data_IF_820383774673
#
_entry.id   IF_820383774673
#
_cell.length_a   1.000
_cell.length_b   1.000
_cell.length_c   1.000
_cell.angle_alpha   90.00
_cell.angle_beta   90.00
_cell.angle_gamma   90.00
#
_symmetry.space_group_name_H-M   'P 1'
#
loop_
_entity.id
_entity.type
_entity.pdbx_description
1 polymer ?
#
# COMPACT_ATOMS: atom_id res chain seq x y z
N UNK A 1 0.41 -5.67 -9.58
CA UNK A 1 0.91 -6.59 -8.73
C UNK A 1 -0.15 -7.44 -7.79
N UNK A 2 -0.38 -8.60 -7.45
CA UNK A 2 -0.72 -8.87 -6.46
C UNK A 2 -1.31 -8.85 -5.25
N UNK A 3 -2.33 -9.10 -4.77
CA UNK A 3 -2.68 -8.79 -3.51
C UNK A 3 -3.48 -9.94 -2.98
N UNK A 4 -2.62 -10.74 -2.22
CA UNK A 4 -3.18 -12.00 -1.54
C UNK A 4 -3.87 -11.27 -0.34
N UNK A 5 -3.56 -10.08 0.45
CA UNK A 5 -4.14 -9.45 1.89
C UNK A 5 -5.31 -9.17 2.11
N UNK A 6 -6.15 -9.38 0.77
CA UNK A 6 -7.93 -9.37 0.70
C UNK A 6 -8.57 -9.90 1.80
N UNK A 7 -8.96 -9.75 2.87
CA UNK A 7 -9.63 -10.39 3.51
C UNK A 7 -11.17 -9.87 4.63
N UNK A 8 -12.19 -10.29 3.49
CA UNK A 8 -13.53 -9.99 3.77
C UNK A 8 -14.48 -11.18 4.35
N UNK A 9 -15.84 -10.80 4.44
CA UNK A 9 -16.61 -11.98 5.04
C UNK A 9 -17.59 -12.44 4.15
N UNK A 10 -17.10 -13.41 3.61
CA UNK A 10 -17.95 -14.63 2.08
C UNK A 10 -18.44 -15.44 2.87
N UNK A 11 -19.01 -16.52 1.91
CA UNK A 11 -19.70 -17.52 2.49
C UNK A 11 -19.39 -18.27 1.54
N UNK A 12 -18.57 -19.49 1.44
CA UNK A 12 -18.40 -21.03 0.69
C UNK A 12 -18.88 -21.93 0.97
N UNK A 13 -19.66 -22.67 0.14
CA UNK A 13 -20.25 -24.14 0.54
C UNK A 13 -20.11 -24.90 -0.65
N UNK A 14 -19.17 -26.19 -0.30
CA UNK A 14 -18.83 -27.43 -1.25
C UNK A 14 -19.24 -28.32 -0.63
N UNK A 15 -19.37 -29.01 -1.63
CA UNK A 15 -19.91 -30.68 -2.18
C UNK A 15 -18.89 -31.51 -2.61
N UNK A 16 -18.53 -32.96 -2.27
CA UNK A 16 -18.15 -33.15 -2.90
C UNK A 16 -19.42 -34.89 -3.33
N UNK A 17 -19.14 -34.81 -4.78
CA UNK A 17 -20.21 -36.25 -5.25
C UNK A 17 -18.73 -37.21 -5.36
N UNK A 18 -19.45 -38.18 -6.07
CA UNK A 18 -18.88 -39.74 -6.30
C UNK A 18 -17.36 -39.32 -7.73
N UNK A 19 -17.72 -38.35 -8.84
CA UNK A 19 -16.72 -37.91 -9.62
C UNK A 19 -16.48 -36.63 -10.14
N UNK A 20 -17.34 -35.62 -8.88
CA UNK A 20 -17.24 -34.47 -9.13
C UNK A 20 -17.28 -33.59 -7.58
N UNK A 21 -16.94 -32.34 -7.66
CA UNK A 21 -17.65 -31.59 -6.58
C UNK A 21 -17.66 -29.95 -7.46
N UNK A 22 -18.72 -29.43 -6.35
CA UNK A 22 -19.43 -28.18 -6.52
C UNK A 22 -18.91 -27.35 -5.20
N UNK A 23 -18.31 -26.10 -5.86
CA UNK A 23 -18.30 -24.89 -4.68
C UNK A 23 -19.12 -23.85 -5.23
N UNK A 24 -20.07 -23.23 -4.36
CA UNK A 24 -20.26 -21.96 -4.19
C UNK A 24 -19.89 -21.43 -3.49
N UNK A 25 -19.98 -19.68 -4.38
CA UNK A 25 -19.27 -18.84 -3.08
C UNK A 25 -20.79 -17.74 -3.29
N UNK A 26 -20.69 -16.83 -2.04
CA UNK A 26 -21.21 -16.21 -1.55
C UNK A 26 -20.68 -14.79 -1.37
N UNK A 27 -20.59 -13.64 -2.32
CA UNK A 27 -19.34 -12.41 -2.21
C UNK A 27 -20.32 -11.46 -1.91
N UNK A 28 -20.26 -11.07 -0.52
CA UNK A 28 -21.49 -9.76 -0.89
C UNK A 28 -21.03 -8.76 -1.53
N UNK A 29 -21.95 -7.86 -2.24
CA UNK A 29 -21.40 -6.61 -3.00
C UNK A 29 -20.56 -5.32 -2.18
N UNK A 30 -21.53 -5.31 -0.83
CA UNK A 30 -20.49 -4.32 -0.22
C UNK A 30 -19.32 -4.39 -0.01
N UNK A 31 -18.88 -5.76 -0.33
CA UNK A 31 -17.07 -5.28 -0.33
C UNK A 31 -16.59 -4.92 -1.44
N UNK A 32 -17.09 -5.28 -2.33
CA UNK A 32 -16.51 -4.01 -4.06
C UNK A 32 -16.84 -2.85 -3.81
N UNK A 33 -15.96 -1.80 -4.74
CA UNK A 33 -15.97 -0.38 -4.80
C UNK A 33 -16.30 -0.57 -6.34
N UNK A 34 -17.71 0.13 -6.61
CA UNK A 34 -18.20 -0.01 -8.24
C UNK A 34 -19.12 1.17 -8.60
N UNK A 35 -18.99 1.10 -9.61
CA UNK A 35 -20.08 1.94 -10.26
C UNK A 35 -21.47 1.92 -10.63
N UNK A 36 -22.14 2.92 -10.26
CA UNK A 36 -23.67 3.22 -10.58
C UNK A 36 -23.96 2.66 -12.01
N UNK A 37 -24.86 1.86 -12.26
CA UNK A 37 -25.11 1.48 -13.51
C UNK A 37 -24.39 0.59 -14.52
N UNK A 38 -23.43 -0.21 -13.61
CA UNK A 38 -22.26 -0.61 -14.44
C UNK A 38 -23.17 -2.05 -14.91
N UNK A 39 -22.77 -2.78 -15.85
CA UNK A 39 -23.68 -4.00 -16.80
C UNK A 39 -22.84 -5.53 -16.60
N UNK A 40 -21.28 -5.07 -16.50
CA UNK A 40 -20.48 -6.16 -16.97
C UNK A 40 -18.71 -6.08 -15.91
N UNK A 41 -18.52 -7.00 -15.44
CA UNK A 41 -17.28 -6.99 -15.32
C UNK A 41 -16.24 -8.05 -15.65
N UNK A 42 -15.11 -7.74 -15.49
CA UNK A 42 -14.18 -8.18 -16.44
C UNK A 42 -13.73 -9.13 -15.01
N UNK A 43 -13.81 -10.94 -15.30
CA UNK A 43 -13.67 -11.74 -14.13
C UNK A 43 -12.70 -13.19 -14.31
N UNK A 44 -12.14 -13.11 -13.91
CA UNK A 44 -11.08 -14.71 -13.86
C UNK A 44 -11.33 -15.66 -12.59
N UNK A 45 -11.03 -16.67 -13.45
CA UNK A 45 -11.20 -17.94 -12.32
C UNK A 45 -10.51 -18.89 -12.45
N UNK A 46 -9.75 -19.38 -11.79
CA UNK A 46 -9.02 -20.80 -11.96
C UNK A 46 -8.93 -21.39 -10.84
N UNK A 47 -8.83 -23.11 -11.35
CA UNK A 47 -9.02 -23.90 -10.76
C UNK A 47 -7.02 -24.93 -10.69
N UNK A 48 -6.42 -24.83 -9.49
CA UNK A 48 -5.37 -25.51 -9.51
C UNK A 48 -6.00 -27.35 -8.86
N UNK A 49 -5.10 -27.93 -9.85
CA UNK A 49 -5.41 -29.43 -9.78
C UNK A 49 -3.86 -29.48 -8.83
N UNK A 50 -4.13 -30.28 -7.78
CA UNK A 50 -2.78 -30.84 -7.05
C UNK A 50 -2.12 -31.68 -6.94
N UNK A 51 -2.51 -32.52 -8.22
CA UNK A 51 -3.03 -34.53 -7.97
C UNK A 51 -2.22 -34.34 -9.40
N UNK A 52 -2.16 -33.68 -10.27
CA UNK A 52 -1.67 -33.63 -11.75
C UNK A 52 -0.90 -32.79 -11.64
N UNK A 53 -0.50 -31.36 -11.20
CA UNK A 53 0.21 -30.16 -11.26
C UNK A 53 -0.89 -29.02 -12.16
N UNK A 54 -2.10 -29.11 -12.37
CA UNK A 54 -2.68 -28.75 -13.56
C UNK A 54 -3.63 -27.67 -12.76
N UNK A 55 -3.52 -26.29 -14.15
CA UNK A 55 -4.40 -25.32 -13.66
C UNK A 55 -5.07 -24.99 -15.01
N UNK A 56 -6.57 -25.15 -14.44
CA UNK A 56 -8.12 -25.46 -15.09
C UNK A 56 -8.25 -23.54 -14.99
N UNK A 57 -8.21 -23.30 -16.24
CA UNK A 57 -9.05 -21.48 -16.37
C UNK A 57 -10.36 -21.63 -16.96
N UNK A 58 -11.12 -20.86 -16.38
CA UNK A 58 -12.69 -20.41 -17.19
C UNK A 58 -11.99 -18.91 -18.21
N UNK A 59 -11.16 -18.26 -18.42
CA UNK A 59 -11.00 -17.15 -18.86
C UNK A 59 -9.67 -18.20 -20.18
N UNK A 60 -9.87 -17.73 -21.53
CA UNK A 60 -8.76 -18.18 -22.37
C UNK A 60 -7.43 -16.85 -22.22
N UNK A 61 -6.62 -17.63 -21.94
CA UNK A 61 -5.12 -17.05 -21.55
C UNK A 61 -3.95 -17.74 -22.14
N UNK A 62 -3.03 -16.73 -23.36
CA UNK A 62 -2.23 -17.57 -24.16
C UNK A 62 -1.07 -18.66 -22.79
N UNK A 63 -0.51 -19.27 -23.37
CA UNK A 63 0.39 -20.37 -22.11
C UNK A 63 1.66 -19.32 -22.18
N UNK A 64 2.14 -18.35 -22.77
CA UNK A 64 3.30 -18.00 -22.76
C UNK A 64 3.02 -16.03 -21.74
N UNK A 65 1.62 -15.77 -21.23
CA UNK A 65 1.00 -15.10 -20.49
C UNK A 65 0.65 -15.60 -18.72
N UNK A 66 0.56 -14.98 -17.70
CA UNK A 66 0.19 -14.74 -16.85
C UNK A 66 -0.97 -15.44 -16.69
N UNK A 67 -1.61 -16.32 -16.02
CA UNK A 67 -3.11 -16.83 -15.86
C UNK A 67 -3.94 -15.94 -15.50
N UNK A 68 -3.77 -14.84 -14.74
CA UNK A 68 -4.66 -13.96 -13.67
C UNK A 68 -3.98 -12.60 -14.89
N UNK A 69 -3.27 -12.47 -15.60
CA UNK A 69 -3.22 -10.89 -16.77
C UNK A 69 -4.59 -10.58 -16.99
N UNK A 70 -4.75 -8.94 -16.34
CA UNK A 70 -5.73 -8.36 -17.13
C UNK A 70 -6.69 -8.38 -18.32
N UNK A 71 -5.66 -8.31 -19.26
CA UNK A 71 -6.03 -8.57 -20.68
C UNK A 71 -6.92 -9.67 -21.32
N UNK A 72 -6.78 -10.46 -20.40
CA UNK A 72 -7.47 -11.92 -21.23
C UNK A 72 -8.18 -12.54 -20.00
N UNK A 73 -8.81 -11.64 -19.12
CA UNK A 73 -10.33 -11.88 -18.46
C UNK A 73 -11.64 -12.05 -19.47
N UNK A 74 -12.28 -13.06 -19.07
CA UNK A 74 -13.88 -13.11 -19.27
C UNK A 74 -14.85 -11.81 -19.06
N UNK A 75 -15.75 -11.62 -19.88
CA UNK A 75 -16.92 -10.77 -19.25
C UNK A 75 -17.98 -11.85 -18.55
N UNK A 76 -18.38 -10.94 -17.21
CA UNK A 76 -19.56 -11.85 -16.44
C UNK A 76 -20.35 -10.35 -16.64
N UNK A 77 -21.60 -10.92 -17.01
CA UNK A 77 -22.99 -10.14 -17.19
C UNK A 77 -23.59 -10.06 -16.31
N UNK A 78 -24.51 -8.60 -15.42
CA UNK A 78 -25.06 -8.67 -14.35
C UNK A 78 -27.11 -9.15 -14.58
N UNK A 79 -27.22 -9.66 -14.58
CA UNK A 79 -28.90 -9.66 -14.87
C UNK A 79 -29.64 -8.65 -14.99
N UNK A 80 -29.19 -7.62 -14.18
CA UNK A 80 -29.65 -6.08 -14.60
C UNK A 80 -27.96 -5.10 -13.79
N UNK A 81 -28.37 -3.55 -14.57
CA UNK A 81 -27.31 -2.95 -13.92
C UNK A 81 -27.46 -2.93 -12.09
N UNK A 82 -25.95 -2.39 -12.08
CA UNK A 82 -25.86 -2.53 -10.41
C UNK A 82 -25.98 -0.97 -9.85
N UNK A 83 -26.90 -1.25 -8.48
CA UNK A 83 -27.22 0.16 -8.06
C UNK A 83 -26.15 0.77 -7.42
N UNK A 84 -26.54 1.66 -6.63
CA UNK A 84 -25.49 2.56 -6.28
C UNK A 84 -24.34 1.67 -5.16
N UNK A 85 -23.07 1.95 -5.55
CA UNK A 85 -22.54 1.22 -4.36
C UNK A 85 -22.55 1.90 -2.86
N UNK A 86 -22.65 0.99 -2.27
CA UNK A 86 -22.76 1.41 -0.81
C UNK A 86 -21.18 1.49 -0.03
N UNK A 87 -20.84 2.17 -0.59
CA UNK A 87 -18.84 2.55 0.12
C UNK A 87 -19.22 2.74 1.60
N UNK A 88 -18.60 1.95 2.49
CA UNK A 88 -18.96 2.26 3.94
C UNK A 88 -18.26 3.51 4.15
N UNK A 89 -18.76 4.65 4.80
CA UNK A 89 -17.91 5.35 5.74
C UNK A 89 -17.52 4.76 7.00
N UNK A 90 -16.52 4.63 7.52
CA UNK A 90 -16.28 4.03 9.14
C UNK A 90 -15.35 5.33 9.79
N UNK A 91 -16.05 5.63 10.94
CA UNK A 91 -15.07 6.11 12.07
C UNK A 91 -14.41 5.22 13.06
N UNK A 92 -13.15 5.17 13.41
CA UNK A 92 -12.58 3.95 14.19
C UNK A 92 -12.09 4.49 15.32
N UNK A 93 -12.58 5.39 16.28
CA UNK A 93 -12.12 5.90 17.66
C UNK A 93 -11.30 4.73 18.92
N UNK A 94 -9.99 4.95 19.27
CA UNK A 94 -9.56 4.20 20.00
C UNK A 94 -9.29 4.77 21.18
N UNK A 95 -9.03 4.21 22.34
CA UNK A 95 -8.00 5.15 23.60
C UNK A 95 -7.01 3.97 24.08
N UNK A 96 -5.52 4.51 24.08
CA UNK A 96 -4.64 3.40 24.19
C UNK A 96 -4.20 4.12 25.55
N UNK A 97 -4.06 3.24 26.45
CA UNK A 97 -3.75 3.60 27.83
C UNK A 97 -2.71 2.67 28.11
N UNK A 98 -1.49 3.29 27.87
CA UNK A 98 -0.12 2.43 28.67
C UNK A 98 0.49 2.89 30.30
N UNK A 99 -0.15 1.94 31.09
CA UNK A 99 0.87 1.67 32.38
C UNK A 99 2.16 1.17 32.55
N UNK A 100 2.58 2.04 32.72
CA UNK A 100 4.72 1.27 32.87
C UNK A 100 4.95 1.58 34.65
N UNK A 101 5.39 0.37 34.62
CA UNK A 101 6.52 1.03 35.80
C UNK A 101 8.37 0.36 35.21
N UNK A 102 8.67 2.08 35.61
CA UNK A 102 10.27 1.83 35.03
C UNK A 102 11.04 1.52 36.79
N UNK A 103 11.60 0.33 36.32
CA UNK A 103 12.31 -0.60 38.22
C UNK A 103 13.54 0.25 37.75
N UNK A 104 14.08 0.92 37.02
CA UNK A 104 15.53 1.63 37.18
C UNK A 104 15.27 2.54 37.71
N UNK A 105 13.84 3.25 37.48
CA UNK A 105 13.99 4.65 37.79
C UNK A 105 13.65 5.02 38.86
N UNK A 106 12.45 4.23 39.23
CA UNK A 106 11.17 4.09 40.08
C UNK A 106 10.15 5.08 40.24
N UNK A 107 9.73 5.04 38.81
CA UNK A 107 8.82 5.90 38.27
C UNK A 107 7.63 5.33 38.05
N UNK A 108 6.33 5.49 38.39
CA UNK A 108 5.13 4.84 38.21
C UNK A 108 4.40 6.09 37.27
N UNK A 109 3.74 5.53 36.61
CA UNK A 109 3.49 6.27 34.76
C UNK A 109 2.24 5.92 34.70
N UNK A 110 0.98 6.68 34.32
CA UNK A 110 0.12 6.37 33.61
C UNK A 110 0.07 7.37 32.18
N UNK A 111 0.91 6.81 31.19
CA UNK A 111 0.71 6.99 29.93
C UNK A 111 -0.51 7.24 29.13
N UNK A 112 -1.95 8.20 29.12
CA UNK A 112 -2.55 7.83 28.84
C UNK A 112 -2.90 8.72 27.61
N UNK A 113 -2.94 7.96 25.80
CA UNK A 113 -2.71 8.39 25.08
C UNK A 113 -3.96 8.42 24.08
N UNK A 114 -4.30 9.58 23.63
CA UNK A 114 -5.62 9.63 22.65
C UNK A 114 -5.12 9.55 21.20
N UNK A 115 -5.87 8.59 20.87
CA UNK A 115 -5.52 8.10 19.36
C UNK A 115 -7.03 8.15 18.16
N UNK A 116 -7.22 7.82 17.13
CA UNK A 116 -8.03 7.81 16.61
C UNK A 116 -8.08 7.68 14.84
N UNK A 117 -8.64 6.80 14.23
CA UNK A 117 -8.61 6.83 12.86
C UNK A 117 -10.36 6.74 12.51
N UNK A 118 -9.60 7.45 11.33
CA UNK A 118 -10.81 8.26 10.43
C UNK A 118 -10.57 7.84 9.17
N UNK A 119 -11.66 6.71 8.29
CA UNK A 119 -11.89 6.39 6.67
C UNK A 119 -13.25 6.97 5.94
N UNK A 120 -13.09 7.64 5.13
CA UNK A 120 -14.01 7.91 4.76
C UNK A 120 -13.92 8.36 3.07
N UNK A 121 -14.65 7.44 2.59
CA UNK A 121 -15.25 7.40 0.87
C UNK A 121 -16.16 8.16 0.71
N UNK A 122 -14.82 9.55 0.09
CA UNK A 122 -15.37 10.37 -0.72
C UNK A 122 -16.23 10.48 -1.75
N UNK A 123 -15.87 9.55 -2.61
CA UNK A 123 -16.61 8.93 -4.22
C UNK A 123 -15.96 7.72 -3.86
N UNK A 124 -17.16 6.92 -4.72
CA UNK A 124 -17.15 4.99 -4.78
C UNK A 124 -15.43 5.07 -5.47
N UNK A 125 -14.76 5.45 -5.73
CA UNK A 125 -13.62 4.94 -5.90
C UNK A 125 -12.21 5.68 -5.37
N UNK A 126 -12.67 6.90 -4.51
CA UNK A 126 -11.83 7.76 -4.00
C UNK A 126 -12.03 7.73 -2.17
N UNK A 127 -11.01 7.42 -1.30
CA UNK A 127 -10.78 7.61 -0.04
C UNK A 127 -9.62 8.37 0.81
N UNK A 128 -10.39 8.52 1.91
CA UNK A 128 -9.18 9.33 2.77
C UNK A 128 -9.75 8.78 3.96
N UNK A 129 -7.66 8.53 4.43
CA UNK A 129 -7.65 7.94 5.74
C UNK A 129 -7.32 8.56 6.57
N UNK A 130 -7.67 9.38 7.71
CA UNK A 130 -6.95 10.30 8.70
C UNK A 130 -6.45 9.04 10.06
N UNK A 131 -5.32 9.25 10.66
CA UNK A 131 -4.61 8.38 11.55
C UNK A 131 -4.50 9.71 12.41
N UNK A 132 -4.47 9.55 14.10
CA UNK A 132 -3.93 10.55 15.20
C UNK A 132 -3.14 9.17 16.10
N UNK A 133 -1.99 9.54 16.64
CA UNK A 133 -1.47 8.34 17.30
C UNK A 133 -1.46 7.14 17.14
N UNK A 134 -1.40 6.59 15.80
CA UNK A 134 -1.51 5.40 15.41
C UNK A 134 -0.72 4.70 16.13
N UNK A 135 -1.21 3.57 16.97
CA UNK A 135 -0.51 2.05 17.53
C UNK A 135 -0.20 1.04 16.33
N UNK A 136 0.84 1.30 15.75
CA UNK A 136 1.38 0.55 14.56
C UNK A 136 2.15 -0.91 15.38
N UNK A 137 2.48 -0.81 16.21
CA UNK A 137 3.18 -1.66 16.92
C UNK A 137 2.88 -2.98 17.29
N UNK A 138 1.34 -3.23 17.07
CA UNK A 138 0.70 -4.37 17.22
C UNK A 138 0.68 -5.12 16.26
N UNK A 139 0.96 -4.56 14.71
CA UNK A 139 1.19 -5.17 13.61
C UNK A 139 2.98 -5.40 13.12
N UNK A 140 3.43 -5.06 13.55
CA UNK A 140 5.05 -5.09 13.18
C UNK A 140 5.79 -6.18 14.55
N UNK A 141 5.31 -6.91 14.90
CA UNK A 141 5.10 -7.81 15.84
C UNK A 141 6.40 -9.20 14.67
N UNK A 142 7.36 -9.23 15.18
CA UNK A 142 8.15 -10.73 14.36
C UNK A 142 8.55 -10.93 13.21
N UNK A 143 9.58 -9.58 12.52
CA UNK A 143 10.21 -10.74 11.68
C UNK A 143 12.00 -9.54 11.64
N UNK A 144 12.79 -9.93 12.60
CA UNK A 144 14.08 -9.24 12.67
C UNK A 144 14.90 -10.21 11.30
N UNK A 145 14.60 -9.94 10.24
CA UNK A 145 15.74 -10.49 9.23
C UNK A 145 17.17 -10.02 9.07
N UNK A 146 17.81 -10.84 9.91
CA UNK A 146 19.29 -10.14 9.73
C UNK A 146 19.98 -10.11 8.23
N UNK A 147 19.33 -9.35 7.89
CA UNK A 147 19.47 -8.79 6.30
C UNK A 147 21.44 -8.35 6.08
N UNK A 148 21.85 -9.35 5.71
CA UNK A 148 23.81 -9.54 5.58
C UNK A 148 23.91 -9.02 3.61
N UNK A 149 22.90 -8.61 3.18
CA UNK A 149 23.08 -8.03 1.92
C UNK A 149 22.58 -6.74 1.85
N UNK A 150 23.19 -5.93 0.94
CA UNK A 150 23.28 -4.42 0.44
C UNK A 150 21.68 -4.18 0.02
N UNK A 151 21.14 -5.04 -0.14
CA UNK A 151 19.51 -5.08 -0.52
C UNK A 151 18.30 -4.70 0.73
N UNK A 152 17.58 -4.04 1.16
CA UNK A 152 16.60 -4.07 1.98
C UNK A 152 15.44 -5.31 1.64
N UNK A 153 15.37 -6.37 2.80
CA UNK A 153 14.41 -7.42 2.50
C UNK A 153 12.45 -6.99 2.69
N UNK A 154 11.92 -7.03 1.66
CA UNK A 154 10.73 -6.39 0.62
C UNK A 154 9.63 -7.16 1.66
N UNK A 155 9.98 -6.48 3.07
CA UNK A 155 8.79 -7.42 4.07
C UNK A 155 7.37 -6.86 3.41
N UNK A 156 6.15 -7.67 3.66
CA UNK A 156 4.85 -7.08 3.47
C UNK A 156 4.45 -6.28 4.67
N UNK A 157 3.66 -5.22 3.71
CA UNK A 157 3.29 -3.97 4.81
C UNK A 157 1.64 -4.57 4.91
N UNK A 158 1.34 -4.60 6.62
CA UNK A 158 0.34 -5.10 7.09
C UNK A 158 -0.55 -4.15 8.02
N UNK A 159 0.03 -3.02 7.90
CA UNK A 159 -0.41 -2.03 8.60
C UNK A 159 -1.81 -1.37 8.00
N UNK A 160 -3.20 -1.29 8.05
CA UNK A 160 -4.10 -0.92 7.20
C UNK A 160 -4.38 0.49 6.85
N UNK A 161 -3.94 1.34 7.65
CA UNK A 161 -3.77 2.47 6.61
C UNK A 161 -2.64 3.22 5.50
N UNK A 162 -1.59 1.59 5.55
CA UNK A 162 -0.92 1.48 4.21
C UNK A 162 -1.54 0.82 3.36
N UNK A 163 -2.40 -0.24 3.29
CA UNK A 163 -2.54 -1.53 2.44
C UNK A 163 -3.44 -1.11 1.18
N UNK A 164 -4.69 -0.38 2.23
CA UNK A 164 -5.29 0.30 0.25
C UNK A 164 -4.57 1.08 -0.34
N UNK A 165 -4.90 1.07 -1.80
CA UNK A 165 -3.99 1.59 -3.02
C UNK A 165 -2.72 1.33 -3.03
N UNK A 166 -1.85 0.81 -2.10
CA UNK A 166 -0.44 0.36 -1.94
C UNK A 166 0.17 0.25 -3.07
N UNK A 167 -0.37 -0.35 -4.36
CA UNK A 167 0.15 -0.34 -5.58
C UNK A 167 0.34 1.13 -6.68
N UNK A 168 -0.34 2.18 -5.89
CA UNK A 168 -0.23 3.22 -6.18
C UNK A 168 1.17 4.22 -5.96
N UNK A 169 1.59 3.84 -4.77
CA UNK A 169 2.50 4.24 -4.28
C UNK A 169 3.35 3.18 -4.62
N UNK A 170 3.56 2.24 -4.11
CA UNK A 170 4.49 1.08 -4.47
C UNK A 170 5.27 0.73 -5.84
N UNK A 171 4.17 1.32 -6.96
CA UNK A 171 4.12 1.06 -8.60
C UNK A 171 5.65 1.55 -9.02
N UNK A 172 6.43 2.27 -8.53
CA UNK A 172 7.35 3.54 -9.33
C UNK A 172 8.97 2.83 -9.57
N UNK A 173 9.15 2.81 -10.62
CA UNK A 173 10.62 1.89 -10.93
C UNK A 173 10.35 0.57 -10.70
N UNK A 174 11.59 -0.12 -10.82
CA UNK A 174 11.83 -1.75 -10.85
C UNK A 174 11.31 -2.48 -9.19
N UNK A 175 10.79 -3.34 -8.79
CA UNK A 175 10.54 -3.64 -7.97
C UNK A 175 11.90 -4.03 -6.86
N UNK A 176 13.13 -4.85 -7.56
CA UNK A 176 13.93 -5.48 -7.27
C UNK A 176 15.11 -4.18 -7.03
N UNK A 177 15.45 -3.07 -7.88
CA UNK A 177 16.41 -2.32 -7.67
C UNK A 177 16.24 -0.88 -7.49
N UNK A 178 14.69 -0.38 -7.47
CA UNK A 178 14.80 1.26 -8.07
C UNK A 178 12.93 1.37 -7.47
N UNK A 179 12.73 0.73 -6.42
CA UNK A 179 11.87 1.29 -5.84
C UNK A 179 11.49 2.44 -4.41
N UNK A 180 11.43 3.56 -5.19
CA UNK A 180 11.62 4.90 -4.24
C UNK A 180 10.83 5.14 -2.98
N UNK A 181 9.46 4.48 -2.94
CA UNK A 181 8.86 4.42 -1.78
C UNK A 181 8.78 3.47 -1.15
N UNK A 182 8.78 3.05 0.51
CA UNK A 182 8.35 2.01 0.82
C UNK A 182 7.61 2.45 2.20
N UNK A 183 6.34 2.07 2.11
CA UNK A 183 6.24 2.64 3.52
C UNK A 183 6.42 2.43 5.09
N UNK A 184 7.05 1.19 4.88
CA UNK A 184 7.42 0.27 6.17
C UNK A 184 8.61 1.60 6.56
N UNK A 185 9.47 2.42 6.05
CA UNK A 185 10.08 3.67 6.65
C UNK A 185 9.64 4.25 7.27
N UNK A 186 8.46 4.55 7.21
CA UNK A 186 7.83 5.82 8.24
C UNK A 186 7.19 4.90 9.50
N UNK A 187 7.64 5.35 10.56
CA UNK A 187 7.36 4.86 11.95
C UNK A 187 8.34 3.75 11.77
N UNK A 188 9.45 3.89 11.71
CA UNK A 188 10.77 2.80 11.91
C UNK A 188 12.08 3.53 11.71
N UNK A 189 12.82 3.83 12.81
CA UNK A 189 14.11 4.49 12.98
C UNK A 189 15.06 3.66 13.57
N UNK A 190 16.50 3.86 13.60
CA UNK A 190 17.71 3.05 14.06
C UNK A 190 17.98 3.69 15.78
N UNK A 191 18.20 3.29 16.87
CA UNK A 191 18.52 3.41 17.87
C UNK A 191 20.49 3.71 17.65
N UNK A 192 20.90 4.33 18.65
CA UNK A 192 22.18 4.74 18.76
C UNK A 192 23.13 3.15 18.16
N UNK A 193 22.70 2.22 18.68
CA UNK A 193 23.31 0.67 18.67
C UNK A 193 23.12 0.11 17.56
N UNK A 194 22.15 0.97 16.61
CA UNK A 194 21.55 0.56 15.27
C UNK A 194 20.55 -0.53 15.03
N UNK A 195 19.72 -0.57 16.29
CA UNK A 195 18.53 -1.82 16.51
C UNK A 195 17.51 -1.02 15.70
N UNK A 196 16.52 -1.79 14.84
CA UNK A 196 15.51 -0.93 14.35
C UNK A 196 14.45 -0.61 15.90
N UNK A 197 14.23 0.48 15.89
CA UNK A 197 13.18 1.02 17.52
C UNK A 197 11.76 1.44 16.18
N UNK A 198 10.80 1.34 17.28
CA UNK A 198 9.66 1.98 16.98
C UNK A 198 9.91 4.27 17.15
N UNK A 199 9.55 4.38 15.62
CA UNK A 199 9.53 5.80 15.16
C UNK A 199 8.27 6.22 15.71
N UNK A 200 7.54 6.77 16.83
CA UNK A 200 5.94 7.26 16.56
C UNK A 200 5.80 8.03 15.83
N UNK A 201 4.15 8.02 15.66
CA UNK A 201 3.52 8.88 14.72
C UNK A 201 2.79 9.64 15.48
N UNK A 202 2.61 10.93 15.36
CA UNK A 202 1.67 11.37 16.23
C UNK A 202 0.19 12.16 14.64
N UNK A 203 0.70 12.04 13.50
CA UNK A 203 -0.75 11.54 13.13
C UNK A 203 -0.66 11.69 11.58
N UNK A 204 -1.68 11.94 10.64
CA UNK A 204 -1.29 11.57 9.40
C UNK A 204 -2.66 11.46 8.68
N UNK A 205 -2.24 11.32 7.33
CA UNK A 205 -3.31 11.20 6.37
C UNK A 205 -3.02 10.63 4.85
N UNK A 206 -4.02 10.23 4.17
CA UNK A 206 -3.95 9.49 3.42
C UNK A 206 -4.91 9.69 2.10
N UNK A 207 -4.95 10.24 1.09
CA UNK A 207 -5.84 10.39 -0.17
C UNK A 207 -5.69 9.87 -1.24
N UNK A 208 -6.37 8.39 -1.26
CA UNK A 208 -5.96 7.62 -2.54
C UNK A 208 -7.06 7.31 -3.14
N UNK A 209 -6.95 6.91 -4.19
CA UNK A 209 -8.22 6.43 -5.26
C UNK A 209 -7.97 6.83 -7.03
N UNK A 210 -9.35 6.22 -7.30
CA UNK A 210 -9.35 6.72 -9.36
C UNK A 210 -10.32 7.93 -8.81
N UNK A 211 -10.06 9.24 -9.80
CA UNK A 211 -10.47 10.71 -9.66
C UNK A 211 -11.71 10.18 -10.66
N UNK A 212 -11.50 9.05 -12.30
CA UNK A 212 -12.26 8.56 -13.27
C UNK A 212 -11.91 7.74 -13.63
N UNK A 213 -12.55 7.11 -14.91
CA UNK A 213 -11.45 6.12 -15.58
C UNK A 213 -10.48 6.04 -16.05
N UNK A 214 -9.49 7.40 -16.50
CA UNK A 214 -8.62 7.29 -16.13
C UNK A 214 -7.47 8.42 -15.50
N UNK A 215 -7.83 8.26 -14.47
CA UNK A 215 -7.12 9.36 -13.49
C UNK A 215 -7.34 8.57 -11.95
N UNK A 216 -5.91 7.96 -11.74
CA UNK A 216 -5.84 7.97 -9.86
C UNK A 216 -5.34 8.98 -9.66
N UNK A 217 -5.10 9.36 -8.28
CA UNK A 217 -4.60 10.16 -7.62
C UNK A 217 -4.12 9.18 -5.90
N UNK A 218 -2.92 9.67 -5.41
CA UNK A 218 -2.71 9.12 -3.74
C UNK A 218 -1.81 10.30 -3.71
N UNK A 219 -2.09 10.75 -2.22
CA UNK A 219 -1.46 11.92 -1.46
C UNK A 219 -1.65 10.80 -0.09
N UNK A 220 -0.02 11.09 0.43
CA UNK A 220 -0.18 10.27 2.00
C UNK A 220 0.60 11.08 2.55
N UNK A 221 0.62 12.11 3.81
CA UNK A 221 1.17 12.86 4.54
C UNK A 221 1.06 12.34 5.98
N UNK A 222 2.57 11.54 6.35
CA UNK A 222 2.64 11.31 7.94
C UNK A 222 3.82 12.30 8.63
N UNK A 223 3.58 12.81 10.10
CA UNK A 223 4.93 13.16 10.69
C UNK A 223 5.07 12.11 11.79
N UNK A 224 6.26 11.94 11.90
CA UNK A 224 6.96 11.56 12.91
C UNK A 224 7.21 12.03 14.33
N UNK A 225 7.43 11.71 15.18
CA UNK A 225 7.88 12.51 16.56
C UNK A 225 9.14 12.30 16.83
N UNK A 226 9.45 13.27 17.36
CA UNK A 226 11.71 13.25 18.03
C UNK A 226 11.74 11.78 19.08
N UNK A 227 12.38 11.19 18.76
CA UNK A 227 12.94 10.30 20.13
C UNK A 227 14.76 10.98 20.00
N UNK A 228 14.91 12.17 21.06
CA UNK A 228 16.04 12.55 21.73
C UNK A 228 16.83 12.04 22.09
N UNK A 229 17.11 10.96 23.51
CA UNK A 229 17.62 10.11 23.76
C UNK A 229 17.98 8.51 22.63
N UNK A 230 17.47 8.73 21.61
CA UNK A 230 18.00 8.25 20.77
C UNK A 230 18.45 8.74 19.69
N UNK A 231 19.12 10.36 19.19
CA UNK A 231 19.30 11.23 18.03
C UNK A 231 17.82 10.87 16.87
N UNK A 232 16.50 10.44 17.21
CA UNK A 232 15.82 10.55 15.85
C UNK A 232 15.13 11.82 16.00
N UNK A 233 15.47 12.78 14.79
CA UNK A 233 14.58 13.68 14.63
C UNK A 233 13.42 13.44 14.10
N UNK A 234 11.87 14.37 14.47
CA UNK A 234 10.63 14.80 14.33
C UNK A 234 10.65 14.62 12.49
N UNK A 235 10.19 14.00 11.49
CA UNK A 235 9.89 14.45 10.46
C UNK A 235 9.28 14.20 9.57
N UNK A 236 8.29 15.07 8.73
CA UNK A 236 7.52 15.12 7.84
C UNK A 236 7.53 14.23 6.44
N UNK A 237 6.71 13.15 6.41
CA UNK A 237 7.33 12.01 5.22
C UNK A 237 5.34 12.33 4.49
N UNK A 238 5.72 12.60 3.23
CA UNK A 238 4.95 12.79 1.98
C UNK A 238 5.22 12.41 0.95
N UNK A 239 3.81 11.47 0.16
CA UNK A 239 4.22 11.26 -1.32
C UNK A 239 2.94 11.82 -1.78
N UNK A 240 3.22 11.94 -3.47
CA UNK A 240 2.20 12.28 -3.96
C UNK A 240 2.53 11.22 -5.50
N UNK A 241 1.26 10.40 -5.77
CA UNK A 241 1.44 9.64 -7.27
C UNK A 241 0.46 10.11 -7.47
N UNK A 242 0.48 10.14 -8.78
CA UNK A 242 -0.46 10.87 -10.14
C UNK A 242 -0.30 9.47 -11.17
N UNK A 243 -1.59 8.73 -11.23
CA UNK A 243 -1.58 8.08 -12.80
C UNK A 243 -2.29 8.28 -13.96
N UNK A 244 -2.09 8.60 -14.89
CA UNK A 244 -2.69 8.82 -16.17
C UNK A 244 -3.31 7.60 -17.28
N UNK A 245 -3.89 6.94 -17.58
CA UNK A 245 -4.19 5.62 -18.02
C UNK A 245 -4.01 6.15 -19.75
N UNK A 246 -3.21 6.04 -20.37
CA UNK A 246 -2.93 5.69 -21.90
C UNK A 246 -3.06 5.26 -22.74
N UNK A 247 -4.20 5.29 -23.73
CA UNK A 247 -4.44 4.14 -25.01
C UNK A 247 -5.27 3.40 -24.02
N UNK A 248 -5.00 1.86 -24.14
CA UNK A 248 -6.23 0.86 -24.02
C UNK A 248 -5.63 0.54 -22.53
N UNK A 249 -4.57 0.18 -22.12
CA UNK A 249 -4.20 -0.19 -20.71
C UNK A 249 -2.77 0.15 -20.09
N UNK A 250 -1.99 1.41 -21.03
CA UNK A 250 -1.12 1.61 -20.63
C UNK A 250 -1.00 2.74 -19.67
N UNK A 251 0.18 3.26 -18.92
CA UNK A 251 -0.30 4.34 -18.04
C UNK A 251 1.44 5.53 -17.81
N UNK A 252 1.01 6.84 -17.71
CA UNK A 252 1.95 8.04 -17.43
C UNK A 252 1.64 7.80 -15.75
N UNK A 253 2.48 7.85 -14.78
CA UNK A 253 2.51 8.22 -13.54
C UNK A 253 4.03 9.01 -13.27
N UNK A 254 3.58 9.81 -12.37
CA UNK A 254 4.24 11.07 -12.18
C UNK A 254 4.39 10.73 -10.23
N UNK A 255 5.66 11.01 -9.79
CA UNK A 255 5.38 11.00 -7.97
C UNK A 255 6.49 11.82 -7.72
N UNK A 256 6.01 12.59 -6.79
CA UNK A 256 7.45 13.15 -5.22
C UNK A 256 6.92 12.77 -4.16
N UNK A 257 8.51 12.55 -3.67
CA UNK A 257 8.52 11.57 -1.85
C UNK A 257 9.18 13.39 -1.54
N UNK A 258 9.15 13.42 -0.11
CA UNK A 258 9.50 14.03 0.87
C UNK A 258 9.47 13.47 1.93
N UNK A 259 10.41 13.50 2.44
CA UNK A 259 11.22 13.51 3.66
C UNK A 259 12.30 14.78 4.46
N UNK A 260 11.52 15.18 5.39
CA UNK A 260 12.24 16.43 5.63
C UNK A 260 12.16 16.44 7.39
N UNK A 261 13.42 16.79 7.94
CA UNK A 261 12.98 17.12 9.81
C UNK A 261 12.66 18.68 9.78
N UNK A 262 11.33 18.41 10.69
CA UNK A 262 10.67 19.48 11.32
C UNK A 262 10.84 20.46 12.25
N UNK A 263 12.13 20.05 12.66
CA UNK A 263 13.04 21.19 13.17
C UNK A 263 14.71 21.29 12.84
N UNK A 264 15.62 21.73 13.59
CA UNK A 264 17.02 22.01 13.65
C UNK A 264 17.30 20.92 14.66
N UNK A 265 18.09 20.35 14.56
CA UNK A 265 18.73 19.23 15.18
C UNK A 265 20.51 19.29 15.79
N UNK A 266 21.11 19.45 16.47
CA UNK A 266 22.41 19.45 16.32
C UNK A 266 23.21 17.96 15.47
N UNK A 267 22.51 16.78 16.04
CA UNK A 267 23.16 15.29 15.84
C UNK A 267 22.95 15.62 13.92
N UNK A 268 21.73 16.23 13.35
CA UNK A 268 21.67 15.77 12.08
C UNK A 268 22.51 16.15 11.39
N UNK A 269 23.28 15.43 10.46
CA UNK A 269 23.99 16.32 9.22
C UNK A 269 23.49 17.04 8.29
N UNK A 270 23.79 17.63 7.49
CA UNK A 270 23.33 18.90 6.64
C UNK A 270 22.52 18.00 5.60
N UNK A 271 23.41 17.11 5.65
CA UNK A 271 22.35 16.01 3.87
C UNK A 271 21.09 15.63 4.75
N UNK A 272 20.80 15.50 5.46
CA UNK A 272 19.79 14.46 6.56
C UNK A 272 18.60 15.54 7.03
N UNK A 273 18.59 16.63 6.50
CA UNK A 273 17.75 17.98 6.62
C UNK A 273 16.99 17.50 6.02
N UNK A 274 16.64 17.17 4.73
CA UNK A 274 15.63 16.55 3.45
C UNK A 274 16.26 15.65 3.35
N UNK A 275 15.35 14.51 2.12
CA UNK A 275 15.10 13.84 0.97
C UNK A 275 14.23 13.87 0.35
N UNK A 276 14.45 14.38 -0.90
CA UNK A 276 13.29 14.42 -1.62
C UNK A 276 13.72 13.71 -3.48
N UNK A 277 12.77 13.04 -3.85
CA UNK A 277 12.95 12.39 -5.18
C UNK A 277 11.60 12.87 -5.80
N UNK A 278 11.57 12.98 -7.16
CA UNK A 278 10.48 13.43 -8.41
C UNK A 278 10.89 12.07 -9.32
N UNK A 279 9.95 11.25 -9.91
CA UNK A 279 9.86 10.62 -10.63
C UNK A 279 8.89 10.59 -11.61
N UNK A 280 8.69 9.63 -12.74
CA UNK A 280 7.77 9.60 -14.06
C UNK A 280 8.09 7.96 -14.71
N UNK A 281 7.06 7.57 -14.87
CA UNK A 281 7.38 6.13 -15.36
C UNK A 281 6.34 5.93 -16.52
N UNK A 282 6.50 5.45 -16.91
CA UNK A 282 5.71 4.80 -18.27
C UNK A 282 5.66 3.43 -18.24
N UNK A 283 4.26 3.04 -17.83
CA UNK A 283 3.85 1.84 -17.71
C UNK A 283 3.24 1.50 -19.31
N UNK A 284 3.91 0.54 -19.94
CA UNK A 284 3.84 -0.08 -21.87
C UNK A 284 2.64 -1.48 -21.58
N UNK A 285 1.54 -1.03 -21.67
CA UNK A 285 0.66 -2.62 -21.83
C UNK A 285 -0.56 -2.23 -23.02
N UNK A 286 0.30 -3.09 -24.04
CA UNK A 286 -0.86 -2.88 -25.16
C UNK A 286 -2.08 -4.04 -24.98
N UNK A 287 -3.54 -3.94 -25.81
CA UNK A 287 -4.55 -4.47 -25.79
C UNK A 287 -4.13 -5.89 -25.13
N UNK A 288 -3.67 -6.52 -26.19
CA UNK A 288 -3.29 -8.56 -25.75
C UNK A 288 -2.08 -8.37 -24.66
N UNK A 289 -1.56 -8.10 -24.13
CA UNK A 289 -0.15 -7.84 -23.81
C UNK A 289 1.19 -8.38 -24.19
N UNK A 290 0.89 -8.58 -25.76
CA UNK A 290 1.96 -8.96 -26.69
C UNK A 290 3.24 -7.76 -26.58
N UNK A 291 2.98 -6.96 -25.89
CA UNK A 291 3.68 -5.37 -25.51
C UNK A 291 3.71 -5.71 -24.59
N UNK A 292 4.53 -5.61 -23.44
CA UNK A 292 4.66 -5.07 -22.12
C UNK A 292 5.97 -4.38 -21.75
N UNK A 293 6.66 -3.41 -20.88
CA UNK A 293 7.45 -2.89 -20.63
C UNK A 293 7.58 -1.79 -19.49
N UNK A 294 8.48 -1.29 -19.17
CA UNK A 294 8.50 -0.50 -18.24
C UNK A 294 9.59 0.49 -18.73
N UNK A 295 9.40 2.06 -18.70
CA UNK A 295 10.64 3.20 -18.67
C UNK A 295 10.38 4.12 -17.43
N UNK A 296 11.52 4.29 -16.44
CA UNK A 296 11.34 5.09 -15.79
C UNK A 296 12.27 6.02 -15.29
N UNK A 297 12.07 7.23 -15.02
CA UNK A 297 13.17 8.08 -14.41
C UNK A 297 13.15 8.66 -13.06
N UNK A 298 14.00 8.37 -12.62
CA UNK A 298 13.87 9.02 -10.89
C UNK A 298 15.15 9.95 -10.44
N UNK A 299 14.65 11.14 -10.13
CA UNK A 299 15.97 12.20 -9.67
C UNK A 299 15.82 12.38 -8.33
N UNK A 300 17.13 11.67 -6.94
CA UNK A 300 16.87 12.41 -5.91
C UNK A 300 17.02 13.53 -5.74
N UNK A 301 17.41 14.39 -4.80
CA UNK A 301 17.92 15.76 -3.85
C UNK A 301 17.91 16.08 -2.57
N UNK A 302 18.90 15.86 -2.30
CA UNK A 302 19.36 16.40 -0.83
C UNK A 302 20.34 18.04 -0.45
N UNK A 303 20.41 18.29 0.38
CA UNK A 303 21.39 19.56 0.87
C UNK A 303 22.64 19.44 0.15
N UNK A 304 23.77 18.35 0.25
CA UNK A 304 24.72 18.70 -0.36
C UNK A 304 24.69 18.13 -1.67
N UNK A 305 23.66 17.87 -2.42
CA UNK A 305 23.87 16.91 -3.76
C UNK A 305 24.05 17.84 -4.88
N UNK A 306 25.70 17.96 -5.30
CA UNK A 306 26.08 19.08 -6.75
C UNK A 306 25.81 18.42 -7.48
N UNK A 307 24.53 17.97 -8.29
CA UNK A 307 24.20 17.88 -9.46
C UNK A 307 24.59 16.91 -10.28
N UNK A 308 25.45 15.78 -9.78
CA UNK A 308 26.41 15.03 -10.43
C UNK A 308 25.87 13.59 -10.51
N UNK A 309 24.69 13.04 -10.02
CA UNK A 309 24.49 11.63 -10.21
C UNK A 309 23.19 12.02 -10.97
N UNK A 310 23.55 11.13 -11.70
CA UNK A 310 22.23 10.54 -13.65
C UNK A 310 21.88 9.43 -13.87
#
# INVERSE_FOLDING_TARGET
SWDMTWDVKWICESKIYDSYYITEWKIPFNVFKYREGETKWRVGVYQRNTKNKAWNLWHQVPENQEFSNLGFLGDMYFEKPLGKSKAKKSIIPYINGITYNDYEKNITGNNLEFGGDAKLTIDNSLTLDLTLNPDFSQVEVDQQVTNLSRYEVSLPEKRQFFIENSDLFSGFGDKRDANPFFSRRIGIAKDLDGNSIQNKISGGLKLSGKINSDFRIGVLNMQTEEDLDNEIAATNNAIIALQHKVFNRSNISFMFINRQATKDYEFLGEDEEYNRVIGIDYNLASKNSKWTGKYYFHKSFSPSENNKDF
#
